data_IF_225346253081
#
_entry.id   IF_225346253081
#
_cell.length_a   1.000
_cell.length_b   1.000
_cell.length_c   1.000
_cell.angle_alpha   90.00
_cell.angle_beta   90.00
_cell.angle_gamma   90.00
#
_symmetry.space_group_name_H-M   'P 1'
#
loop_
_entity.id
_entity.type
_entity.pdbx_description
1 polymer ?
#
# COMPACT_ATOMS: atom_id res chain seq x y z
N UNK A 1 -9.22 15.33 -22.03
CA UNK A 1 -8.41 15.50 -21.89
C UNK A 1 -7.86 16.39 -20.80
N UNK A 2 -7.65 15.80 -19.59
CA UNK A 2 -6.87 16.81 -18.26
C UNK A 2 -5.63 16.77 -18.61
N UNK A 3 -4.95 17.94 -18.78
CA UNK A 3 -3.67 18.39 -19.68
C UNK A 3 -3.08 19.16 -18.10
N UNK A 4 -3.03 18.67 -17.49
CA UNK A 4 -2.33 19.14 -16.00
C UNK A 4 -0.78 19.21 -16.81
N UNK A 5 -0.37 19.85 -17.82
CA UNK A 5 1.32 20.40 -18.12
C UNK A 5 2.01 20.49 -17.30
N UNK A 6 2.23 20.65 -16.30
CA UNK A 6 3.09 21.09 -15.60
C UNK A 6 3.21 20.91 -13.93
N UNK A 7 3.02 19.43 -14.07
CA UNK A 7 3.04 18.99 -12.46
C UNK A 7 4.48 18.54 -12.46
N UNK A 8 5.39 19.06 -11.85
CA UNK A 8 6.34 18.76 -11.43
C UNK A 8 6.48 17.33 -10.42
N UNK A 9 7.95 16.41 -10.40
CA UNK A 9 7.58 15.35 -9.64
C UNK A 9 7.63 15.70 -8.35
N UNK A 10 8.08 16.87 -7.87
CA UNK A 10 7.65 17.85 -6.63
C UNK A 10 6.49 18.46 -6.59
N UNK A 11 5.25 18.53 -6.92
CA UNK A 11 4.24 19.49 -6.80
C UNK A 11 3.08 18.04 -6.44
N UNK A 12 3.63 16.71 -5.70
CA UNK A 12 2.81 15.61 -5.16
C UNK A 12 2.48 16.48 -3.50
N UNK A 13 0.92 15.74 -3.53
CA UNK A 13 0.34 16.06 -2.21
C UNK A 13 0.94 15.10 -1.44
N UNK A 14 1.53 15.77 -0.01
CA UNK A 14 2.33 15.38 0.73
C UNK A 14 1.32 14.52 1.11
N UNK A 15 1.31 12.98 1.43
CA UNK A 15 0.64 12.14 1.83
C UNK A 15 1.48 11.47 3.49
N UNK A 16 0.58 11.30 4.51
CA UNK A 16 1.27 10.99 5.51
C UNK A 16 1.19 9.24 5.40
N UNK A 17 2.21 8.92 5.95
CA UNK A 17 2.65 7.28 6.12
C UNK A 17 1.57 6.85 7.32
N UNK A 18 0.85 5.75 7.03
CA UNK A 18 0.00 5.27 7.79
C UNK A 18 0.44 4.42 8.05
N UNK A 19 0.26 3.17 9.65
CA UNK A 19 1.28 1.97 10.27
C UNK A 19 -0.15 1.17 10.25
N UNK A 20 -0.28 -0.26 9.71
CA UNK A 20 -0.78 -1.18 10.35
C UNK A 20 -0.21 -2.56 11.15
N UNK A 21 -0.62 -2.13 12.57
CA UNK A 21 0.09 -2.53 13.93
C UNK A 21 0.09 -4.30 13.51
N UNK A 22 -1.48 -4.79 13.19
CA UNK A 22 -1.95 -5.89 13.10
C UNK A 22 -1.33 -7.14 11.62
N UNK A 23 -0.71 -6.59 11.38
CA UNK A 23 0.38 -7.30 10.20
C UNK A 23 0.87 -8.89 11.07
N UNK A 24 1.31 -9.80 10.47
CA UNK A 24 1.49 -11.06 10.71
C UNK A 24 2.88 -11.34 10.21
N UNK A 25 3.69 -11.72 10.72
CA UNK A 25 5.04 -12.66 9.84
C UNK A 25 4.81 -13.69 9.53
N UNK A 26 4.01 -14.59 10.12
CA UNK A 26 3.76 -15.81 9.32
C UNK A 26 2.25 -15.98 9.59
N UNK A 27 1.63 -16.06 8.40
CA UNK A 27 0.33 -16.33 8.58
C UNK A 27 -0.12 -17.70 9.12
N UNK A 28 0.78 -18.73 9.31
CA UNK A 28 0.95 -20.49 9.14
C UNK A 28 0.73 -20.64 10.46
N UNK A 29 1.43 -19.80 11.93
CA UNK A 29 2.32 -19.97 12.65
C UNK A 29 0.76 -19.73 13.59
N UNK A 30 0.73 -20.76 14.88
CA UNK A 30 -0.59 -21.56 15.58
C UNK A 30 -0.39 -19.72 16.85
N UNK A 31 1.10 -19.56 16.94
CA UNK A 31 0.68 -18.02 17.99
C UNK A 31 1.17 -17.38 16.91
N UNK A 32 0.43 -15.98 16.56
CA UNK A 32 0.52 -14.82 15.71
C UNK A 32 1.85 -14.21 16.23
N UNK A 33 2.80 -13.71 15.99
CA UNK A 33 3.68 -12.41 15.49
C UNK A 33 3.43 -11.25 14.69
N UNK A 34 3.07 -10.35 15.81
CA UNK A 34 3.09 -9.04 14.74
C UNK A 34 4.13 -7.83 14.31
N UNK A 35 3.62 -7.37 13.25
CA UNK A 35 4.74 -6.28 12.81
C UNK A 35 4.02 -5.64 12.42
N UNK A 36 4.72 -4.59 11.63
CA UNK A 36 4.30 -3.07 11.23
C UNK A 36 3.96 -2.80 10.19
N UNK A 37 3.35 -2.76 8.93
CA UNK A 37 2.66 -2.90 8.01
C UNK A 37 2.43 -1.13 6.96
N UNK A 38 3.38 -0.63 6.36
CA UNK A 38 3.39 1.18 5.90
C UNK A 38 1.91 0.89 4.82
N UNK A 39 1.10 1.96 4.89
CA UNK A 39 0.32 1.95 3.75
C UNK A 39 0.08 3.56 3.34
N UNK A 40 -0.58 4.36 2.20
CA UNK A 40 -0.77 5.60 2.75
C UNK A 40 -2.35 5.15 2.36
N UNK A 41 -2.99 6.89 2.08
CA UNK A 41 -4.16 6.81 2.07
C UNK A 41 -4.90 8.33 1.17
N UNK A 42 -4.98 8.45 -0.39
CA UNK A 42 -5.52 9.50 -0.74
C UNK A 42 -6.70 9.32 -0.99
N UNK A 43 -6.91 10.38 0.08
CA UNK A 43 -8.66 11.03 -0.46
C UNK A 43 -9.02 12.08 -1.20
N UNK A 44 -8.17 12.52 -1.85
CA UNK A 44 -8.05 14.20 -2.82
C UNK A 44 -9.27 13.95 -3.52
N UNK A 45 -9.41 12.98 -4.14
CA UNK A 45 -10.57 12.96 -5.29
C UNK A 45 -12.03 11.91 -4.73
N UNK A 46 -11.81 11.76 -3.40
CA UNK A 46 -13.03 10.46 -3.28
C UNK A 46 -14.20 11.07 -3.00
N UNK A 47 -15.08 10.26 -3.81
CA UNK A 47 -16.82 10.84 -3.47
C UNK A 47 -17.11 10.89 -2.09
N UNK A 48 -16.37 10.02 -1.06
CA UNK A 48 -16.66 9.64 -0.10
C UNK A 48 -17.73 8.28 -0.18
N UNK A 49 -18.40 7.64 1.15
CA UNK A 49 -19.13 6.38 1.56
C UNK A 49 -19.80 6.04 0.10
N UNK A 50 -19.71 5.12 -0.71
CA UNK A 50 -20.16 4.33 -1.40
C UNK A 50 -19.80 4.61 -2.74
N UNK A 51 -18.91 5.14 -3.27
CA UNK A 51 -17.72 5.16 -4.10
C UNK A 51 -16.38 4.14 -4.16
N UNK A 52 -15.94 3.95 -5.11
CA UNK A 52 -14.94 2.61 -4.88
C UNK A 52 -13.80 3.07 -4.16
N UNK A 53 -13.52 1.89 -3.64
CA UNK A 53 -11.12 1.58 -3.61
C UNK A 53 -10.84 1.41 -4.36
N UNK A 54 -9.58 2.23 -4.36
CA UNK A 54 -8.99 1.61 -5.30
C UNK A 54 -7.50 0.88 -4.37
N UNK A 55 -7.50 -0.50 -4.21
CA UNK A 55 -6.83 -1.07 -3.59
C UNK A 55 -5.32 -1.61 -4.24
N UNK A 56 -4.35 -0.69 -4.37
CA UNK A 56 -3.13 -0.85 -4.85
C UNK A 56 -2.10 -1.78 -4.05
N UNK A 57 -1.85 -2.56 -4.83
CA UNK A 57 -0.89 -4.00 -4.19
C UNK A 57 0.74 -3.37 -4.47
N UNK A 58 1.56 -2.93 -3.59
CA UNK A 58 2.71 -2.58 -3.39
C UNK A 58 3.54 -3.77 -4.38
N UNK A 59 4.67 -3.37 -5.42
CA UNK A 59 5.51 -4.07 -5.52
C UNK A 59 6.87 -4.29 -4.62
N UNK A 60 8.34 -4.30 -5.75
CA UNK A 60 9.55 -4.50 -4.92
C UNK A 60 9.96 -3.49 -5.13
N UNK A 61 9.26 -2.55 -4.56
CA UNK A 61 10.07 -0.91 -4.25
C UNK A 61 9.13 -0.32 -3.14
N UNK A 62 9.87 0.37 -2.37
CA UNK A 62 9.30 1.62 -1.47
C UNK A 62 7.92 2.20 -2.60
N UNK A 63 6.93 1.92 -1.50
CA UNK A 63 5.54 2.77 -2.13
C UNK A 63 5.96 4.51 -1.15
N UNK A 64 5.73 5.09 -2.33
CA UNK A 64 6.14 6.63 -3.01
C UNK A 64 4.40 7.08 -2.68
N UNK A 65 4.48 8.59 -1.89
CA UNK A 65 3.28 8.82 -1.98
C UNK A 65 2.64 9.75 -3.46
N UNK A 66 3.87 9.52 -4.24
CA UNK A 66 3.85 9.87 -5.99
C UNK A 66 3.23 8.95 -6.80
N UNK A 67 3.27 7.42 -6.17
CA UNK A 67 2.18 6.81 -6.87
C UNK A 67 0.92 6.61 -6.94
N UNK A 68 0.70 7.35 -5.64
CA UNK A 68 -1.12 7.32 -5.59
C UNK A 68 -1.55 8.94 -5.68
N UNK A 69 -0.47 9.98 -5.97
CA UNK A 69 -1.12 11.42 -6.18
C UNK A 69 -0.13 12.05 -7.87
N UNK A 70 0.38 11.06 -8.78
CA UNK A 70 0.63 11.95 -9.39
C UNK A 70 -0.03 10.93 -10.89
N UNK A 71 -0.49 12.00 -11.74
CA UNK A 71 -1.32 11.76 -13.01
C UNK A 71 -0.65 11.04 -13.79
N UNK A 72 0.67 10.63 -13.80
CA UNK A 72 1.54 9.98 -14.88
C UNK A 72 1.42 8.59 -14.49
N UNK A 73 0.69 7.95 -12.93
CA UNK A 73 0.31 6.85 -12.90
C UNK A 73 -1.28 6.92 -13.22
N UNK A 74 -1.80 5.49 -14.47
CA UNK A 74 -2.88 5.70 -14.83
C UNK A 74 -4.22 5.25 -13.71
N UNK A 75 -3.41 4.66 -12.32
CA UNK A 75 -4.52 4.84 -11.97
C UNK A 75 -5.05 6.16 -10.71
N UNK A 76 -4.06 6.84 -10.96
CA UNK A 76 -4.56 8.09 -10.72
C UNK A 76 -5.81 8.98 -11.49
N UNK A 77 -5.13 8.46 -12.50
CA UNK A 77 -6.51 9.41 -13.72
C UNK A 77 -7.54 8.77 -13.60
N UNK A 78 -7.63 7.04 -13.15
CA UNK A 78 -9.11 6.68 -13.58
C UNK A 78 -9.77 7.01 -11.35
N UNK A 79 -8.82 6.83 -10.31
CA UNK A 79 -9.35 7.35 -9.43
C UNK A 79 -10.03 8.77 -9.28
N UNK A 80 -9.50 9.69 -9.87
CA UNK A 80 -10.13 10.90 -10.69
C UNK A 80 -11.58 10.75 -11.11
N UNK A 81 -11.65 9.54 -12.33
CA UNK A 81 -12.81 9.41 -12.82
C UNK A 81 -14.00 8.66 -11.82
N UNK A 82 -13.80 7.94 -11.14
CA UNK A 82 -14.52 7.28 -10.54
C UNK A 82 -15.03 8.22 -8.89
N UNK A 83 -14.15 8.67 -8.75
CA UNK A 83 -13.85 9.85 -7.43
C UNK A 83 -13.81 8.64 -6.68
N UNK A 84 -12.24 7.26 -6.67
CA UNK A 84 -11.96 6.66 -5.71
C UNK A 84 -11.45 6.96 -4.83
N UNK A 85 -11.06 6.30 -3.63
CA UNK A 85 -10.23 6.26 -2.80
C UNK A 85 -9.01 5.57 -3.04
N UNK A 86 -7.86 6.24 -2.79
CA UNK A 86 -6.33 4.98 -3.59
C UNK A 86 -5.93 4.99 -1.88
N UNK A 87 -5.64 3.34 -2.13
CA UNK A 87 -5.22 3.05 -0.51
C UNK A 87 -4.12 2.04 -1.00
N UNK A 88 -2.86 2.73 -1.14
CA UNK A 88 -1.59 1.91 -1.15
C UNK A 88 -0.82 0.92 -0.34
N UNK A 89 -0.92 -0.21 -0.25
CA UNK A 89 -0.07 -1.26 0.97
C UNK A 89 1.26 -1.61 0.78
N UNK A 90 2.40 -1.43 1.29
CA UNK A 90 3.48 -1.58 0.88
C UNK A 90 3.87 -2.68 1.47
N UNK A 91 4.09 -3.68 0.48
CA UNK A 91 4.79 -4.68 0.33
C UNK A 91 5.68 -5.30 1.52
N UNK A 92 6.41 -6.63 1.70
CA UNK A 92 6.51 -7.14 3.33
C UNK A 92 7.92 -6.93 2.25
N UNK A 93 9.11 -6.73 3.39
CA UNK A 93 10.81 -6.49 2.67
C UNK A 93 10.77 -5.58 2.35
N UNK A 94 9.80 -4.62 1.52
CA UNK A 94 10.29 -3.30 1.17
C UNK A 94 10.61 -2.38 2.16
N UNK A 95 10.94 -0.86 2.24
CA UNK A 95 11.30 -0.23 2.85
C UNK A 95 11.27 -0.27 4.21
N UNK A 96 10.30 0.55 4.86
CA UNK A 96 9.90 0.64 6.12
C UNK A 96 9.28 -1.28 6.70
N UNK A 97 8.83 -1.51 5.81
CA UNK A 97 7.32 -2.78 5.82
C UNK A 97 8.61 -4.11 6.54
N UNK A 98 9.18 -4.12 7.00
CA UNK A 98 10.05 -5.23 7.61
C UNK A 98 9.28 -6.13 8.76
N UNK A 99 9.23 -7.37 8.43
CA UNK A 99 8.81 -8.11 9.28
C UNK A 99 9.89 -8.74 10.51
N UNK A 100 11.01 -8.82 9.66
CA UNK A 100 11.96 -9.64 10.26
C UNK A 100 13.09 -8.54 10.66
N UNK A 101 14.01 -8.63 11.16
CA UNK A 101 15.50 -7.72 11.84
C UNK A 101 16.10 -7.85 10.95
N UNK A 102 16.35 -9.13 10.16
CA UNK A 102 17.24 -9.02 8.96
C UNK A 102 16.91 -9.70 7.70
N UNK A 103 17.83 -9.89 6.78
CA UNK A 103 17.65 -10.23 5.28
C UNK A 103 18.67 -11.51 4.91
N UNK A 104 18.73 -12.52 5.90
CA UNK A 104 19.17 -13.88 5.94
C UNK A 104 18.20 -14.56 5.46
N UNK A 105 18.85 -15.39 5.11
CA UNK A 105 18.68 -16.81 4.07
C UNK A 105 16.96 -17.40 4.96
N UNK A 106 17.23 -17.65 5.84
CA UNK A 106 16.18 -17.70 7.19
C UNK A 106 15.28 -17.10 7.34
N UNK A 107 15.04 -15.70 7.27
CA UNK A 107 14.57 -14.41 7.79
C UNK A 107 13.46 -14.14 6.56
N UNK A 108 13.93 -14.14 4.82
CA UNK A 108 13.67 -14.68 3.71
C UNK A 108 12.82 -15.71 3.39
N UNK A 109 13.05 -16.67 4.03
CA UNK A 109 11.18 -17.88 4.81
C UNK A 109 9.97 -16.85 4.07
N UNK A 110 9.75 -15.91 5.18
CA UNK A 110 9.14 -15.44 4.57
C UNK A 110 8.83 -14.24 3.77
N UNK A 111 9.21 -14.34 2.99
CA UNK A 111 8.85 -13.42 1.90
C UNK A 111 8.67 -14.19 0.84
N UNK A 112 7.10 -14.64 0.47
CA UNK A 112 6.52 -15.72 -0.05
C UNK A 112 5.10 -15.22 -1.09
N UNK A 113 5.18 -15.12 -2.14
CA UNK A 113 3.65 -14.33 -2.31
C UNK A 113 2.66 -14.94 -2.34
N UNK A 114 2.44 -16.17 -2.50
CA UNK A 114 1.12 -16.87 -2.25
C UNK A 114 0.73 -16.93 -0.89
N UNK A 115 2.03 -17.53 0.06
CA UNK A 115 2.07 -18.44 1.50
C UNK A 115 1.66 -16.68 2.64
N UNK A 116 2.35 -15.46 2.12
CA UNK A 116 2.47 -14.55 2.68
C UNK A 116 1.62 -13.21 2.54
N UNK A 117 2.52 -12.49 1.47
CA UNK A 117 1.92 -11.28 0.51
C UNK A 117 0.65 -11.33 0.67
N UNK A 118 -0.12 -12.52 -0.11
CA UNK A 118 -1.40 -12.44 -0.62
C UNK A 118 -2.11 -12.09 1.09
N UNK A 119 -1.74 -13.04 1.71
CA UNK A 119 -2.92 -13.11 2.98
C UNK A 119 -2.52 -11.44 3.65
N UNK A 120 -1.54 -11.18 3.92
CA UNK A 120 -1.06 -9.86 4.54
C UNK A 120 -2.37 -8.06 3.69
N UNK A 121 -2.86 -8.75 2.11
CA UNK A 121 -3.86 -8.36 1.77
C UNK A 121 -5.07 -8.75 2.37
N UNK A 122 -5.24 -9.48 2.07
CA UNK A 122 -6.60 -10.07 3.07
C UNK A 122 -6.37 -9.80 4.77
N UNK A 123 -5.94 -9.55 5.25
CA UNK A 123 -5.64 -9.21 6.37
C UNK A 123 -5.81 -7.99 6.81
N UNK A 124 -5.34 -7.03 5.45
CA UNK A 124 -5.32 -5.82 5.95
C UNK A 124 -6.67 -4.88 4.96
N UNK A 125 -7.24 -5.80 4.23
CA UNK A 125 -8.00 -5.30 3.85
C UNK A 125 -9.45 -5.64 4.67
N UNK A 126 -9.94 -6.38 6.09
CA UNK A 126 -10.69 -6.60 6.47
C UNK A 126 -10.16 -5.83 7.81
N UNK A 127 -9.41 -5.03 8.10
CA UNK A 127 -8.95 -3.65 8.87
C UNK A 127 -9.34 -2.65 8.20
N UNK A 128 -9.58 -2.08 6.82
CA UNK A 128 -9.65 -0.98 6.22
C UNK A 128 -11.55 -0.89 5.75
N UNK A 129 -12.46 -1.96 6.26
CA UNK A 129 -13.81 -2.38 5.38
C UNK A 129 -14.15 -2.75 7.21
#
# INVERSE_FOLDING_TARGET
>A
MYEKEDILFDDVTPLKPHVFTKAVVDHFATTPSYWRQRYYVNDEYWGGPGYPVFFMIGGEAPIQPTDVSHETFFINTLAIQHKALLLPLEHRYYEQSYPTPDMTVENLAYLTIIAQALKDLARFHGHVV
#
